data_IF_408244093982
#
_entry.id   IF_408244093982
#
_cell.length_a   1.000
_cell.length_b   1.000
_cell.length_c   1.000
_cell.angle_alpha   90.00
_cell.angle_beta   90.00
_cell.angle_gamma   90.00
#
_symmetry.space_group_name_H-M   'P 1'
#
loop_
_entity.id
_entity.type
_entity.pdbx_description
1 polymer ?
#
# COMPACT_ATOMS: atom_id res chain seq x y z
N UNK A 1 22.32 13.03 5.90
CA UNK A 1 21.74 11.75 6.21
C UNK A 1 20.06 11.78 5.70
N UNK A 2 19.76 11.55 4.68
CA UNK A 2 17.97 12.12 4.74
C UNK A 2 17.33 10.69 4.68
N UNK A 3 16.58 10.51 5.84
CA UNK A 3 15.69 9.34 6.58
C UNK A 3 14.37 9.83 5.54
N UNK A 4 14.73 9.67 4.14
CA UNK A 4 13.66 9.92 3.02
C UNK A 4 13.21 8.79 2.24
N UNK A 5 14.10 7.63 2.93
CA UNK A 5 14.04 6.08 1.69
C UNK A 5 13.03 5.08 2.20
N UNK A 6 12.02 5.61 3.44
CA UNK A 6 11.29 4.39 3.97
C UNK A 6 9.78 4.43 2.52
N UNK A 7 9.74 3.55 2.15
CA UNK A 7 8.31 3.27 1.76
C UNK A 7 7.11 2.67 2.10
N UNK A 8 6.01 3.17 2.21
CA UNK A 8 4.75 2.33 3.31
C UNK A 8 3.69 2.63 1.63
N UNK A 9 3.06 1.39 2.11
CA UNK A 9 1.71 1.03 1.61
C UNK A 9 0.50 1.32 2.89
N UNK A 10 -0.82 1.42 2.28
CA UNK A 10 -1.51 0.97 3.32
C UNK A 10 -2.38 -0.37 2.53
N UNK A 11 -2.59 -1.38 3.54
CA UNK A 11 -2.92 -2.45 3.51
C UNK A 11 -4.42 -2.60 3.83
N UNK A 12 -5.57 -3.13 3.17
CA UNK A 12 -6.71 -3.58 3.80
C UNK A 12 -6.51 -5.15 4.77
N UNK A 13 -6.52 -4.43 5.73
CA UNK A 13 -6.80 -5.67 7.17
C UNK A 13 -8.43 -6.44 7.00
N UNK A 14 -8.26 -7.40 8.12
CA UNK A 14 -9.69 -7.70 8.35
C UNK A 14 -10.50 -6.90 8.67
N UNK A 15 -11.78 -6.40 7.89
CA UNK A 15 -13.24 -5.79 8.77
C UNK A 15 -12.96 -4.70 8.14
N UNK A 16 -12.25 -4.06 6.52
CA UNK A 16 -12.19 -3.55 5.83
C UNK A 16 -11.15 -1.98 6.68
N UNK A 17 -10.40 -2.60 7.68
CA UNK A 17 -9.79 -1.71 8.37
C UNK A 17 -8.42 -1.23 7.56
N UNK A 18 -7.81 0.02 7.86
CA UNK A 18 -6.90 0.41 6.85
C UNK A 18 -5.40 -0.29 7.74
N UNK A 19 -4.12 -0.70 7.79
CA UNK A 19 -3.17 -0.12 8.00
C UNK A 19 -2.02 0.10 7.30
N UNK A 20 -1.40 1.11 7.89
CA UNK A 20 0.06 1.46 7.43
C UNK A 20 0.89 0.33 7.50
N UNK A 21 1.61 0.10 6.41
CA UNK A 21 2.50 -0.97 6.47
C UNK A 21 4.29 -0.27 5.83
N UNK A 22 5.10 -0.18 6.33
CA UNK A 22 6.32 -0.19 5.84
C UNK A 22 6.58 -1.33 4.75
N UNK A 23 7.38 -0.82 3.53
CA UNK A 23 7.99 -1.78 2.61
C UNK A 23 9.37 -1.42 2.09
N UNK A 24 9.99 -2.53 1.63
CA UNK A 24 11.15 -2.13 1.19
C UNK A 24 10.66 -2.58 -0.62
N UNK A 25 10.70 -1.35 -1.35
CA UNK A 25 10.91 -1.02 -2.12
C UNK A 25 12.53 -1.26 -3.29
N UNK A 26 12.68 -1.97 -4.29
CA UNK A 26 13.90 -2.09 -4.81
C UNK A 26 13.80 -1.18 -6.45
N UNK A 27 14.18 -1.66 -7.65
CA UNK A 27 14.08 -1.25 -9.04
C UNK A 27 12.88 -0.26 -9.50
N UNK A 28 13.21 0.74 -10.05
CA UNK A 28 11.45 1.10 -10.74
C UNK A 28 11.95 1.15 -12.26
N UNK A 29 11.39 0.31 -13.04
CA UNK A 29 11.25 0.06 -14.24
C UNK A 29 9.89 0.08 -15.20
N UNK A 30 10.17 0.75 -16.43
CA UNK A 30 8.84 1.30 -17.42
C UNK A 30 7.92 1.45 -16.10
N UNK A 31 7.99 2.38 -15.07
CA UNK A 31 6.47 2.72 -14.83
C UNK A 31 5.99 2.02 -13.33
N UNK A 32 6.98 0.60 -13.77
CA UNK A 32 6.42 -0.46 -12.28
C UNK A 32 7.83 -0.49 -11.21
N UNK A 33 7.09 -0.13 -10.27
CA UNK A 33 8.54 -0.39 -8.79
C UNK A 33 7.89 -1.79 -8.13
N UNK A 34 9.37 -2.66 -7.95
CA UNK A 34 9.97 -3.72 -7.33
C UNK A 34 9.71 -3.25 -5.99
N UNK A 35 8.52 -4.90 -5.47
CA UNK A 35 8.38 -4.81 -4.03
C UNK A 35 8.92 -5.89 -3.66
N UNK A 36 10.53 -5.63 -2.75
CA UNK A 36 11.05 -6.58 -2.04
C UNK A 36 10.63 -7.51 -1.14
N UNK A 37 9.88 -6.29 -0.62
CA UNK A 37 9.74 -7.22 0.86
C UNK A 37 8.40 -5.96 1.32
N UNK A 38 7.17 -6.80 2.35
CA UNK A 38 6.43 -6.42 3.25
C UNK A 38 5.13 -6.11 2.18
N UNK A 39 4.54 -6.79 1.12
CA UNK A 39 3.20 -7.36 0.54
C UNK A 39 3.89 -8.48 -0.10
N UNK A 40 2.86 -9.48 0.21
CA UNK A 40 2.68 -10.31 -0.33
C UNK A 40 1.25 -10.71 -1.07
N UNK A 41 1.16 -11.69 -2.32
CA UNK A 41 0.32 -12.07 -3.08
C UNK A 41 -1.10 -12.52 -2.68
N UNK A 42 -1.85 -11.92 -2.93
CA UNK A 42 -3.52 -11.91 -2.29
C UNK A 42 -3.58 -10.80 -1.14
N UNK A 43 -2.55 -9.52 -0.84
CA UNK A 43 -2.75 -8.50 0.02
C UNK A 43 -3.91 -7.24 -0.86
N UNK A 44 -4.99 -7.02 -0.29
CA UNK A 44 -5.23 -5.81 -0.92
C UNK A 44 -4.67 -4.66 -0.39
N UNK A 45 -4.71 -3.63 -1.25
CA UNK A 45 -3.86 -2.81 -0.98
C UNK A 45 -4.60 -1.28 -1.95
N UNK A 46 -4.62 -0.44 -0.74
CA UNK A 46 -4.78 1.08 -1.79
C UNK A 46 -4.22 1.84 -2.54
N UNK A 47 -4.81 1.90 -3.92
CA UNK A 47 -3.72 2.33 -4.83
C UNK A 47 -4.15 3.64 -4.97
N UNK A 48 -5.39 3.98 -4.76
CA UNK A 48 -5.71 5.05 -5.39
C UNK A 48 -6.97 6.15 -4.05
N UNK A 49 -6.85 7.25 -4.00
CA UNK A 49 -7.27 8.10 -2.56
C UNK A 49 -6.49 8.36 -1.54
N UNK A 50 -5.30 8.31 -1.48
CA UNK A 50 -4.31 7.71 -0.54
C UNK A 50 -4.33 9.40 0.05
N UNK A 51 -4.91 10.59 -0.10
CA UNK A 51 -5.08 11.76 0.89
C UNK A 51 -6.32 11.96 1.57
N UNK A 52 -7.03 11.03 1.27
CA UNK A 52 -8.06 10.84 2.64
C UNK A 52 -8.38 9.72 3.26
N UNK A 53 -7.33 8.81 3.04
CA UNK A 53 -7.07 7.77 3.82
C UNK A 53 -6.28 8.18 5.12
N UNK A 54 -6.69 7.26 6.47
CA UNK A 54 -5.77 7.15 7.47
C UNK A 54 -5.30 5.93 8.09
N UNK A 55 -4.68 5.51 8.82
CA UNK A 55 -4.10 3.64 9.37
C UNK A 55 -5.44 4.36 10.62
N UNK A 56 -6.53 2.76 11.05
CA UNK A 56 -6.99 2.58 11.45
C UNK A 56 -8.71 2.99 11.10
N UNK A 57 -8.61 3.71 9.89
CA UNK A 57 -9.90 4.34 9.19
C UNK A 57 -10.59 2.96 8.60
N UNK A 58 -12.12 3.06 8.41
CA UNK A 58 -12.51 1.28 7.98
C UNK A 58 -12.90 2.31 6.48
N UNK A 59 -12.34 1.52 5.49
CA UNK A 59 -12.79 2.13 4.40
C UNK A 59 -14.04 0.54 3.70
N UNK A 60 -14.58 1.24 2.16
CA UNK A 60 -15.12 0.31 1.44
C UNK A 60 -14.84 -0.06 -0.07
N UNK A 61 -13.76 -1.15 0.14
CA UNK A 61 -13.56 -1.24 -1.15
C UNK A 61 -14.09 -1.22 -1.96
N UNK A 62 -13.54 -0.54 -3.33
CA UNK A 62 -14.13 -0.30 -4.58
C UNK A 62 -12.98 -0.99 -5.58
N UNK A 63 -13.39 -2.65 -5.62
CA UNK A 63 -12.50 -3.39 -6.87
C UNK A 63 -12.68 -3.13 -7.63
N UNK A 64 -12.27 -2.42 -8.67
CA UNK A 64 -12.40 -2.27 -10.15
C UNK A 64 -12.41 -3.81 -10.63
N UNK A 65 -12.83 -4.35 -11.41
CA UNK A 65 -13.23 -5.80 -12.23
C UNK A 65 -12.78 -4.97 -13.40
N UNK A 66 -11.76 -5.47 -13.76
CA UNK A 66 -10.87 -4.75 -15.20
C UNK A 66 -11.59 -5.37 -16.40
#
# INVERSE_FOLDING_TARGET
MYEGSKKFIYKIIENDIIKKTEIATGVRNKGNLEVLNGLYEGDKIIAEGLTKVRPGMKVKPIIKSQ
#
